data_IF_016115619877
#
_entry.id   IF_016115619877
#
_cell.length_a   1.000
_cell.length_b   1.000
_cell.length_c   1.000
_cell.angle_alpha   90.00
_cell.angle_beta   90.00
_cell.angle_gamma   90.00
#
_symmetry.space_group_name_H-M   'P 1'
#
loop_
_entity.id
_entity.type
_entity.pdbx_description
1 polymer ?
#
# COMPACT_ATOMS: atom_id res chain seq x y z
N UNK A 1 7.99 -1.36 -0.76
CA UNK A 1 8.66 -2.43 -1.40
C UNK A 1 7.66 -3.17 -2.09
N UNK A 2 6.82 -3.92 -1.27
CA UNK A 2 5.65 -5.14 -1.89
C UNK A 2 4.77 -4.50 -3.30
N UNK A 3 4.30 -3.27 -3.11
CA UNK A 3 3.29 -2.53 -3.79
C UNK A 3 4.27 -2.42 -5.14
N UNK A 4 5.33 -2.62 -5.17
CA UNK A 4 6.02 -2.92 -6.40
C UNK A 4 5.83 -4.22 -7.72
N UNK A 5 5.68 -5.44 -6.64
CA UNK A 5 5.67 -6.71 -7.06
C UNK A 5 4.46 -7.13 -7.96
N UNK A 6 4.84 -7.28 -9.10
CA UNK A 6 3.36 -7.56 -9.44
C UNK A 6 3.25 -9.18 -9.32
N UNK A 7 3.79 -10.49 -8.80
CA UNK A 7 3.62 -11.14 -8.81
C UNK A 7 3.72 -11.43 -7.66
N UNK A 8 2.92 -11.28 -6.58
CA UNK A 8 2.70 -11.37 -5.13
C UNK A 8 2.59 -12.49 -4.39
N UNK A 9 1.81 -13.22 -4.88
CA UNK A 9 1.35 -14.48 -4.33
C UNK A 9 2.80 -15.20 -4.28
N UNK A 10 3.75 -15.51 -5.37
CA UNK A 10 4.96 -15.70 -5.12
C UNK A 10 6.08 -15.04 -4.53
N UNK A 11 5.80 -13.96 -3.95
CA UNK A 11 6.74 -13.36 -2.98
C UNK A 11 6.61 -13.93 -1.91
N UNK A 12 5.40 -12.94 -1.44
CA UNK A 12 4.78 -13.73 -0.17
C UNK A 12 4.75 -15.27 0.47
N UNK A 13 4.25 -16.10 -0.65
CA UNK A 13 4.96 -17.55 -0.43
C UNK A 13 6.48 -17.55 -0.01
N UNK A 14 7.41 -17.19 -0.86
CA UNK A 14 8.71 -17.35 -0.70
C UNK A 14 9.23 -16.54 1.02
N UNK A 15 8.09 -15.14 1.70
CA UNK A 15 8.72 -15.04 2.85
C UNK A 15 8.11 -16.11 3.54
N UNK A 16 6.93 -16.41 3.46
CA UNK A 16 6.65 -17.70 4.83
C UNK A 16 7.59 -18.88 4.40
N UNK A 17 8.05 -19.21 3.20
CA UNK A 17 9.18 -20.66 2.60
C UNK A 17 10.43 -20.24 4.10
N UNK A 18 11.02 -19.32 3.89
CA UNK A 18 12.35 -18.90 4.63
C UNK A 18 11.67 -18.52 6.41
N UNK A 19 10.98 -18.59 6.61
CA UNK A 19 10.61 -18.18 8.40
C UNK A 19 10.46 -19.02 8.90
N UNK A 20 11.16 -19.48 9.69
CA UNK A 20 10.33 -20.54 10.73
C UNK A 20 9.10 -20.46 11.52
N UNK A 21 8.61 -21.62 11.96
CA UNK A 21 6.98 -21.70 12.63
C UNK A 21 6.88 -19.97 13.36
N UNK A 22 5.53 -19.30 13.35
CA UNK A 22 5.66 -18.21 14.44
C UNK A 22 6.34 -17.39 14.17
N UNK A 23 6.79 -16.78 13.46
CA UNK A 23 8.34 -16.03 12.34
C UNK A 23 7.22 -14.90 12.23
N UNK A 24 8.03 -13.52 12.31
CA UNK A 24 6.98 -12.49 11.94
C UNK A 24 7.40 -11.88 10.76
N UNK A 25 6.12 -11.78 10.28
CA UNK A 25 6.69 -10.40 8.46
C UNK A 25 5.95 -9.41 9.08
N UNK A 26 6.57 -8.19 9.29
CA UNK A 26 5.90 -6.90 9.33
C UNK A 26 6.54 -6.13 7.59
N UNK A 27 5.52 -5.55 7.18
CA UNK A 27 5.58 -5.06 6.21
C UNK A 27 4.90 -3.59 5.92
N UNK A 28 5.22 -2.28 5.29
CA UNK A 28 4.36 -1.27 4.59
C UNK A 28 3.86 -0.81 3.79
N UNK A 29 2.77 -0.49 2.63
CA UNK A 29 2.41 0.00 2.01
C UNK A 29 1.40 1.11 2.00
N UNK A 30 2.06 1.91 0.78
CA UNK A 30 0.94 3.20 0.70
C UNK A 30 -0.57 2.71 0.85
N UNK A 31 -1.49 3.27 1.73
CA UNK A 31 -2.72 2.74 2.63
C UNK A 31 -3.45 2.60 0.83
N UNK A 32 -4.08 1.51 0.69
CA UNK A 32 -5.24 1.43 -0.30
C UNK A 32 -5.96 2.69 -0.99
N UNK A 33 -6.59 3.16 0.64
CA UNK A 33 -7.46 4.41 0.20
C UNK A 33 -6.99 5.84 -1.12
N UNK A 34 -5.39 5.84 -0.63
CA UNK A 34 -5.18 6.71 -1.46
C UNK A 34 -5.17 6.83 -2.72
N UNK A 35 -5.28 5.74 -3.70
CA UNK A 35 -5.79 5.20 -4.53
C UNK A 35 -6.91 5.78 -5.75
N UNK A 36 -8.11 6.34 -4.57
CA UNK A 36 -9.62 6.85 -4.73
C UNK A 36 -9.11 8.71 -5.42
N UNK A 37 -8.51 9.27 -4.69
CA UNK A 37 -8.08 10.46 -4.41
C UNK A 37 -6.81 11.00 -5.97
N UNK A 38 -7.31 12.04 -6.79
CA UNK A 38 -5.70 12.55 -7.63
C UNK A 38 -4.83 13.21 -6.76
N UNK A 39 -3.75 13.02 -7.75
CA UNK A 39 -2.02 13.38 -7.28
C UNK A 39 -2.52 14.99 -6.97
N UNK A 40 -2.96 15.93 -5.99
CA UNK A 40 -3.38 17.39 -5.67
C UNK A 40 -2.89 17.12 -4.13
N UNK A 41 -2.52 18.58 -3.68
CA UNK A 41 -2.33 18.35 -2.31
C UNK A 41 -3.24 19.36 -1.86
N UNK A 42 -4.15 20.05 -2.39
CA UNK A 42 -5.53 20.96 -1.71
C UNK A 42 -6.70 19.93 -1.76
N UNK A 43 -7.41 20.75 -1.68
CA UNK A 43 -8.59 20.66 -1.24
C UNK A 43 -9.23 19.76 -2.91
N UNK A 44 -9.08 19.75 -3.88
CA UNK A 44 -9.01 18.82 -4.39
C UNK A 44 -8.83 17.23 -4.36
N UNK A 45 -7.94 17.39 -3.80
CA UNK A 45 -7.63 16.13 -3.33
C UNK A 45 -7.90 15.44 -2.53
N UNK A 46 -9.15 15.80 -2.10
CA UNK A 46 -10.07 15.32 -1.55
C UNK A 46 -11.28 14.63 -1.72
N UNK A 47 -11.71 14.72 -3.16
CA UNK A 47 -12.62 14.40 -3.85
C UNK A 47 -12.36 13.15 -4.26
N UNK A 48 -12.94 11.81 -4.02
CA UNK A 48 -12.69 10.54 -4.53
C UNK A 48 -13.45 10.47 -5.95
N UNK A 49 -11.99 9.96 -6.95
CA UNK A 49 -12.28 10.32 -8.45
C UNK A 49 -12.52 9.07 -9.32
N UNK A 50 -11.80 7.82 -8.46
CA UNK A 50 -11.49 6.31 -8.69
C UNK A 50 -11.99 5.46 -7.82
N UNK A 51 -12.14 4.32 -8.38
CA UNK A 51 -12.94 3.09 -7.56
C UNK A 51 -12.04 2.50 -6.81
N UNK A 52 -12.02 2.59 -5.34
CA UNK A 52 -11.37 1.37 -4.66
C UNK A 52 -10.72 0.33 -4.82
N UNK A 53 -11.75 -0.43 -5.94
CA UNK A 53 -11.86 -1.27 -6.64
C UNK A 53 -11.67 -1.73 -7.76
N UNK A 54 -11.00 -0.59 -8.88
CA UNK A 54 -10.03 -0.73 -9.54
C UNK A 54 -8.69 -0.91 -9.18
N UNK A 55 -8.27 -2.63 -9.46
CA UNK A 55 -7.25 -2.86 -9.70
C UNK A 55 -6.04 -2.33 -10.99
N UNK A 56 -6.34 -1.96 -11.53
CA UNK A 56 -5.81 -1.40 -12.82
C UNK A 56 -4.47 -1.20 -12.08
N UNK A 57 -2.84 -1.34 -12.47
CA UNK A 57 -1.57 -0.98 -12.02
C UNK A 57 -1.56 0.70 -12.54
N UNK A 58 -1.30 1.63 -11.49
CA UNK A 58 -0.51 2.61 -11.71
C UNK A 58 1.27 2.76 -12.59
N UNK A 59 0.72 3.03 -14.01
CA UNK A 59 2.50 2.82 -14.92
C UNK A 59 2.85 4.84 -14.92
N UNK A 60 4.37 4.81 -14.98
CA UNK A 60 4.98 5.91 -15.32
C UNK A 60 5.45 5.77 -16.30
N UNK A 61 5.88 6.33 -17.55
CA UNK A 61 6.68 5.74 -18.86
C UNK A 61 7.62 7.21 -18.95
N UNK A 62 8.87 7.26 -18.85
CA UNK A 62 9.89 7.97 -19.53
C UNK A 62 9.38 8.77 -20.91
N UNK A 63 8.71 10.23 -20.72
CA UNK A 63 8.52 10.48 -22.33
C UNK A 63 9.64 10.67 -23.04
N UNK A 64 10.99 11.02 -22.59
CA UNK A 64 11.82 10.75 -23.76
C UNK A 64 12.32 9.57 -24.36
N UNK A 65 12.09 8.41 -23.82
CA UNK A 65 12.52 6.62 -23.87
C UNK A 65 10.91 5.99 -24.45
N UNK A 66 10.29 6.46 -23.79
CA UNK A 66 8.92 5.67 -24.23
C UNK A 66 8.93 4.63 -23.48
N UNK A 67 9.77 4.21 -22.15
CA UNK A 67 9.75 3.41 -21.42
C UNK A 67 9.12 3.33 -20.10
N UNK A 68 8.72 2.57 -19.66
CA UNK A 68 8.59 1.84 -18.38
C UNK A 68 9.18 2.38 -17.43
N UNK A 69 9.35 2.91 -16.35
CA UNK A 69 10.42 3.59 -15.42
C UNK A 69 9.46 3.43 -14.02
N UNK A 70 7.74 3.00 -13.72
CA UNK A 70 7.48 2.81 -12.57
C UNK A 70 6.46 2.36 -12.66
N UNK A 71 6.01 1.45 -11.86
CA UNK A 71 4.55 0.26 -12.12
C UNK A 71 4.25 0.36 -10.41
N UNK A 72 3.33 0.41 -10.14
CA UNK A 72 2.80 0.50 -8.86
C UNK A 72 1.00 -0.30 -8.82
N UNK A 73 1.28 -1.27 -8.09
CA UNK A 73 0.30 -2.23 -7.95
C UNK A 73 -0.93 -1.85 -7.14
N UNK A 74 -2.02 -1.27 -7.35
CA UNK A 74 -2.73 -1.56 -6.11
C UNK A 74 -3.54 -2.68 -5.95
N UNK A 75 -3.81 -2.93 -4.44
CA UNK A 75 -4.83 -3.93 -4.02
C UNK A 75 -5.34 -3.29 -2.66
N UNK A 76 -6.42 -3.55 -2.47
CA UNK A 76 -7.58 -3.30 -1.47
C UNK A 76 -7.16 -3.99 0.09
N UNK A 77 -6.96 -3.48 1.11
CA UNK A 77 -6.92 -3.93 2.38
C UNK A 77 -7.25 -4.95 2.47
N UNK A 78 -9.05 -5.64 2.00
CA UNK A 78 -9.04 -7.31 1.85
C UNK A 78 -7.99 -7.95 1.04
N UNK A 79 -7.62 -7.60 0.21
CA UNK A 79 -7.08 -8.51 -0.73
C UNK A 79 -5.57 -8.57 -0.18
N UNK A 80 -5.11 -7.62 0.78
CA UNK A 80 -3.76 -7.94 1.65
C UNK A 80 -4.08 -8.97 2.89
N UNK A 81 -5.18 -8.72 3.10
CA UNK A 81 -5.61 -9.91 4.59
C UNK A 81 -5.75 -11.36 3.33
N UNK A 82 -6.50 -11.30 2.68
CA UNK A 82 -7.00 -12.38 2.21
C UNK A 82 -5.38 -13.16 1.28
N UNK A 83 -4.60 -12.27 1.20
CA UNK A 83 -3.14 -12.76 0.76
C UNK A 83 -2.60 -13.61 1.51
N UNK A 84 -2.14 -12.91 2.78
CA UNK A 84 -1.74 -12.98 3.82
C UNK A 84 -2.19 -14.14 4.62
N UNK A 85 -3.77 -14.50 4.35
CA UNK A 85 -4.45 -15.91 4.84
C UNK A 85 -4.07 -16.96 4.43
N UNK A 86 -4.23 -16.84 3.02
CA UNK A 86 -4.30 -18.07 1.69
C UNK A 86 -2.19 -18.45 1.97
N UNK A 87 -1.35 -17.84 2.31
CA UNK A 87 -0.05 -17.76 2.40
C UNK A 87 0.65 -18.46 3.80
N UNK A 88 -0.54 -18.79 4.67
CA UNK A 88 -0.07 -19.57 6.10
C UNK A 88 -0.05 -18.38 7.16
N UNK A 89 -0.16 -17.30 6.99
CA UNK A 89 -0.18 -16.13 7.84
C UNK A 89 -1.32 -15.73 8.46
N UNK A 90 -1.40 -15.68 10.12
CA UNK A 90 -2.45 -15.03 11.17
C UNK A 90 -1.57 -13.95 10.67
N UNK A 91 -2.74 -12.45 10.68
CA UNK A 91 -2.76 -10.95 10.75
C UNK A 91 -2.64 -11.04 12.50
N UNK A 92 -1.39 -10.37 12.68
CA UNK A 92 -1.41 -9.92 14.24
C UNK A 92 -2.02 -8.82 14.64
N UNK A 93 -1.46 -7.59 13.90
CA UNK A 93 -1.83 -5.94 13.28
C UNK A 93 -1.87 -5.35 12.43
N UNK A 94 -2.87 -4.39 12.54
CA UNK A 94 -2.45 -3.24 11.31
C UNK A 94 -2.51 -2.30 11.58
N UNK A 95 -1.64 -1.52 11.16
CA UNK A 95 -1.29 0.12 11.88
C UNK A 95 -1.86 0.70 11.09
N UNK A 96 -2.29 2.00 11.19
CA UNK A 96 -2.86 3.12 10.18
C UNK A 96 -1.87 4.20 10.81
N UNK A 97 -0.84 5.03 10.57
CA UNK A 97 -0.28 5.88 11.38
C UNK A 97 -1.12 7.02 11.22
N UNK A 98 -1.53 8.36 11.93
CA UNK A 98 -1.85 9.50 12.02
C UNK A 98 -1.03 10.48 11.51
N UNK A 99 -1.81 11.07 10.90
CA UNK A 99 -0.48 12.32 10.72
C UNK A 99 -0.01 12.86 11.28
N UNK A 100 1.04 13.51 11.90
CA UNK A 100 1.72 14.02 12.91
C UNK A 100 1.23 15.42 12.91
N UNK A 101 0.49 16.28 14.03
CA UNK A 101 -0.20 17.39 14.15
C UNK A 101 0.59 18.33 13.38
N UNK A 102 2.20 18.49 13.59
CA UNK A 102 3.36 19.47 13.10
C UNK A 102 3.70 19.13 12.46
N UNK A 103 3.47 18.44 11.12
CA UNK A 103 3.89 17.93 10.27
C UNK A 103 3.30 18.93 9.03
N UNK A 104 3.67 19.69 8.25
CA UNK A 104 3.55 20.41 7.17
C UNK A 104 4.40 20.31 5.83
N UNK A 105 4.74 19.07 5.99
CA UNK A 105 5.67 18.76 4.61
C UNK A 105 3.87 18.11 3.12
N UNK A 106 4.68 19.01 2.07
CA UNK A 106 4.05 18.79 0.99
C UNK A 106 4.86 17.83 0.17
N UNK A 107 3.82 16.51 0.03
CA UNK A 107 4.75 15.47 -0.79
C UNK A 107 3.49 14.81 -2.32
N UNK A 108 3.83 14.96 -3.46
CA UNK A 108 2.74 14.24 -4.26
C UNK A 108 1.40 15.07 -4.17
N UNK A 109 0.04 14.29 -3.84
CA UNK A 109 -1.23 14.11 -2.89
C UNK A 109 -1.22 14.66 -2.00
N UNK A 110 -0.05 14.36 -1.05
CA UNK A 110 -0.12 14.36 0.28
C UNK A 110 0.39 15.45 0.83
N UNK A 111 -0.69 16.26 1.94
CA UNK A 111 -0.29 17.55 2.97
C UNK A 111 -1.31 17.55 4.04
N UNK A 112 -0.98 18.52 4.40
CA UNK A 112 -1.61 18.58 6.25
C UNK A 112 -3.17 17.95 6.02
N UNK A 113 -3.75 18.85 4.81
CA UNK A 113 -5.00 18.98 4.45
C UNK A 113 -5.93 17.40 4.30
N UNK A 114 -4.60 16.77 3.62
CA UNK A 114 -5.00 15.20 3.30
C UNK A 114 -4.92 13.97 4.31
N UNK A 115 -3.59 14.70 4.35
CA UNK A 115 -3.00 13.59 5.97
C UNK A 115 -3.82 14.11 7.24
N UNK A 116 -4.86 14.67 7.78
CA UNK A 116 -5.18 14.82 8.85
C UNK A 116 -6.49 14.04 8.86
N UNK A 117 -7.37 13.48 7.13
CA UNK A 117 -8.60 13.06 7.13
C UNK A 117 -8.60 11.69 6.45
N UNK A 118 -7.12 10.71 6.04
CA UNK A 118 -7.33 9.58 5.58
C UNK A 118 -5.84 9.30 6.14
N UNK A 119 -5.67 8.03 5.76
CA UNK A 119 -4.51 7.47 6.16
C UNK A 119 -3.65 7.08 4.90
N UNK A 120 -2.19 7.81 5.08
CA UNK A 120 -1.26 7.47 4.18
C UNK A 120 -0.56 6.33 4.59
N UNK A 121 -0.40 5.60 5.20
CA UNK A 121 0.41 3.69 4.95
C UNK A 121 -0.37 3.02 5.91
N UNK A 122 -0.57 2.13 5.81
CA UNK A 122 -0.86 0.58 5.81
C UNK A 122 0.35 -0.58 6.59
N UNK A 123 0.70 -0.62 7.98
CA UNK A 123 1.84 -1.26 8.36
C UNK A 123 0.95 -2.80 8.60
N UNK A 124 1.42 -3.90 8.06
CA UNK A 124 0.70 -5.01 8.44
C UNK A 124 1.77 -6.15 9.43
N UNK A 125 1.22 -6.73 10.16
CA UNK A 125 2.20 -7.37 10.94
C UNK A 125 1.61 -8.35 11.37
N UNK A 126 2.23 -9.87 10.50
CA UNK A 126 1.67 -11.39 10.33
C UNK A 126 2.54 -12.47 10.93
N UNK A 127 2.05 -12.85 11.61
CA UNK A 127 3.00 -14.36 12.20
C UNK A 127 2.78 -15.72 11.39
N UNK A 128 4.32 -16.26 10.81
CA UNK A 128 3.64 -17.46 9.97
C UNK A 128 3.24 -18.40 11.14
N UNK A 129 2.04 -19.27 10.42
CA UNK A 129 1.48 -20.20 11.10
C UNK A 129 2.21 -21.77 11.37
N UNK A 130 1.64 -22.20 12.31
CA UNK A 130 2.92 -23.49 12.77
C UNK A 130 2.70 -24.59 11.49
#
# INVERSE_FOLDING_TARGET
ALQFVSDIEDAVGEVRRVLRPQGCFAFSITHPTRWMFPDDPGELGLTATQSYWDRTPYVEVDPATNVVSYVEHHRTLGDWVALLSSNGFALRNLFEPEWPEAHDRVWGGWSPIRGALTPGTAIFVADAAS
#
